data_IF_178854559224
#
_entry.id   IF_178854559224
#
_cell.length_a   1.000
_cell.length_b   1.000
_cell.length_c   1.000
_cell.angle_alpha   90.00
_cell.angle_beta   90.00
_cell.angle_gamma   90.00
#
_symmetry.space_group_name_H-M   'P 1'
#
loop_
_entity.id
_entity.type
_entity.pdbx_description
1 polymer ?
#
# COMPACT_ATOMS: atom_id res chain seq x y z
N UNK A 1 9.40 1.96 4.25
CA UNK A 1 9.32 2.42 5.42
C UNK A 1 8.94 1.77 6.93
N UNK A 2 7.46 1.11 6.33
CA UNK A 2 6.96 -0.21 7.14
C UNK A 2 8.14 -1.57 7.63
N UNK A 3 8.80 -1.72 6.39
CA UNK A 3 9.52 -2.92 6.62
C UNK A 3 11.08 -2.21 7.03
N UNK A 4 11.80 -0.89 7.14
CA UNK A 4 13.12 -0.62 7.26
C UNK A 4 12.76 -0.34 8.76
N UNK A 5 11.93 0.66 9.03
CA UNK A 5 11.77 1.07 10.81
C UNK A 5 10.22 0.66 11.25
N UNK A 6 10.34 -0.41 11.71
CA UNK A 6 8.68 -0.96 12.27
C UNK A 6 7.95 -0.72 13.15
N UNK A 7 9.34 -0.18 13.90
CA UNK A 7 8.37 0.16 15.23
C UNK A 7 8.43 2.56 15.34
N UNK A 8 8.48 3.31 13.77
CA UNK A 8 8.23 4.07 13.80
C UNK A 8 7.07 4.22 13.75
N UNK A 9 6.59 5.94 13.99
CA UNK A 9 4.92 6.30 14.07
C UNK A 9 4.74 6.36 12.93
N UNK A 10 5.04 6.54 11.94
CA UNK A 10 4.98 6.11 10.31
C UNK A 10 4.37 5.05 10.14
N UNK A 11 4.91 3.78 10.55
CA UNK A 11 4.74 2.24 10.27
C UNK A 11 3.15 2.39 10.99
N UNK A 12 3.20 2.83 12.16
CA UNK A 12 1.73 2.91 13.12
C UNK A 12 1.13 3.37 12.83
N UNK A 13 1.04 4.23 11.86
CA UNK A 13 0.57 5.27 11.17
C UNK A 13 -0.25 4.68 9.88
N UNK A 14 0.26 3.91 9.53
CA UNK A 14 0.05 2.84 8.14
C UNK A 14 -0.67 1.33 9.31
N UNK A 15 -0.56 1.12 10.08
CA UNK A 15 -0.97 -0.24 10.88
C UNK A 15 -2.32 0.29 11.41
N UNK A 16 -2.63 1.89 11.97
CA UNK A 16 -4.46 2.10 11.71
C UNK A 16 -4.67 2.37 10.62
N UNK A 17 -4.13 2.84 9.81
CA UNK A 17 -4.99 2.98 7.98
C UNK A 17 -5.29 1.60 7.66
N UNK A 18 -4.90 0.50 8.18
CA UNK A 18 -5.51 -1.32 7.80
C UNK A 18 -6.55 -1.67 8.14
N UNK A 19 -6.82 -0.97 10.00
CA UNK A 19 -7.53 -1.39 10.70
C UNK A 19 -8.78 -0.47 10.05
N UNK A 20 -8.32 0.88 9.98
CA UNK A 20 -9.98 1.27 9.33
C UNK A 20 -10.28 1.08 8.20
N UNK A 21 -9.34 0.50 6.86
CA UNK A 21 -10.03 -0.46 5.96
C UNK A 21 -10.64 -1.77 6.48
N UNK A 22 -10.28 -2.57 7.43
CA UNK A 22 -10.58 -3.44 7.42
C UNK A 22 -12.15 -3.19 8.31
N UNK A 23 -12.04 -2.78 8.72
CA UNK A 23 -13.95 -2.12 9.43
C UNK A 23 -14.53 -1.75 7.98
N UNK A 24 -14.42 -0.53 7.61
CA UNK A 24 -15.11 -0.68 6.24
C UNK A 24 -15.17 -1.96 5.50
N UNK A 25 -14.27 -2.70 5.42
CA UNK A 25 -14.77 -3.98 4.22
C UNK A 25 -15.56 -4.74 4.71
N UNK A 26 -15.72 -4.56 6.20
CA UNK A 26 -16.54 -5.81 7.16
C UNK A 26 -18.03 -4.72 7.31
N UNK A 27 -17.95 -3.58 7.64
CA UNK A 27 -19.51 -2.60 7.30
C UNK A 27 -19.94 -2.91 6.21
N UNK A 28 -19.07 -2.91 4.91
CA UNK A 28 -20.08 -2.65 3.59
C UNK A 28 -20.24 -3.94 3.29
N UNK A 29 -20.06 -5.49 4.02
CA UNK A 29 -19.91 -6.75 3.60
C UNK A 29 -19.19 -7.26 2.69
N UNK A 30 -18.09 -7.13 2.22
CA UNK A 30 -17.00 -6.82 0.94
C UNK A 30 -16.32 -7.92 1.33
N UNK A 31 -16.42 -9.13 0.34
CA UNK A 31 -15.91 -10.53 0.89
C UNK A 31 -14.99 -10.55 -0.34
N UNK A 32 -14.38 -11.95 -0.21
CA UNK A 32 -12.96 -12.08 -1.06
C UNK A 32 -12.50 -11.03 -1.28
N UNK A 33 -11.92 -10.77 -2.43
CA UNK A 33 -10.72 -10.31 -2.62
C UNK A 33 -11.06 -8.77 -2.49
N UNK A 34 -10.00 -7.85 -1.66
CA UNK A 34 -10.34 -6.46 -1.56
C UNK A 34 -9.31 -5.73 -1.82
N UNK A 35 -10.03 -4.66 -2.96
CA UNK A 35 -9.53 -3.86 -3.39
C UNK A 35 -9.05 -2.28 -3.50
N UNK A 36 -7.76 -1.91 -3.54
CA UNK A 36 -7.88 -0.31 -3.14
C UNK A 36 -7.01 0.48 -4.26
N UNK A 37 -7.89 1.64 -4.72
CA UNK A 37 -7.14 1.99 -5.56
C UNK A 37 -6.05 3.52 -4.94
N UNK A 38 -5.29 3.87 -5.04
CA UNK A 38 -4.55 4.93 -4.14
C UNK A 38 -4.22 6.07 -5.46
N UNK A 39 -4.83 6.97 -5.30
CA UNK A 39 -4.06 8.08 -6.04
C UNK A 39 -4.08 9.38 -5.62
N UNK A 40 -3.16 10.43 -6.77
CA UNK A 40 -3.07 11.54 -6.04
C UNK A 40 -3.65 12.90 -7.54
N UNK A 41 -3.60 13.76 -6.78
CA UNK A 41 -4.38 15.31 -7.86
C UNK A 41 -2.73 15.74 -8.35
N UNK A 42 -1.74 15.55 -8.13
CA UNK A 42 -0.62 15.95 -8.79
C UNK A 42 1.06 14.86 -8.68
N UNK A 43 1.42 15.23 -9.42
CA UNK A 43 2.73 14.13 -9.15
C UNK A 43 4.17 14.77 -7.58
N UNK A 44 4.24 13.73 -7.31
CA UNK A 44 4.98 13.52 -5.92
C UNK A 44 4.72 14.10 -4.45
N UNK A 45 2.67 13.78 -4.99
CA UNK A 45 2.26 13.44 -3.31
C UNK A 45 2.20 12.73 -2.31
N UNK A 46 3.01 11.38 -3.01
CA UNK A 46 4.31 10.29 -2.28
C UNK A 46 2.82 9.07 -2.56
N UNK A 47 1.97 9.35 -3.36
CA UNK A 47 1.12 7.99 -4.19
C UNK A 47 1.91 6.61 -3.82
N UNK A 48 3.19 6.51 -4.71
CA UNK A 48 3.82 4.96 -4.63
C UNK A 48 4.26 4.95 -3.10
N UNK A 49 4.45 5.83 -2.46
CA UNK A 49 5.34 5.51 -1.12
C UNK A 49 3.78 4.92 -0.27
N UNK A 50 2.73 5.08 0.12
CA UNK A 50 1.35 5.41 0.53
C UNK A 50 1.40 3.87 0.16
N UNK A 51 1.04 3.50 -1.25
CA UNK A 51 0.76 2.02 -1.90
C UNK A 51 1.77 0.91 -1.15
N UNK A 52 2.91 1.26 -1.22
CA UNK A 52 4.31 0.23 -1.04
C UNK A 52 3.95 -0.20 0.52
N UNK A 53 4.10 0.98 1.55
CA UNK A 53 3.64 0.81 3.03
C UNK A 53 2.63 0.47 3.19
N UNK A 54 1.03 0.32 2.18
CA UNK A 54 0.03 -0.06 2.67
C UNK A 54 0.21 -1.23 2.94
N UNK A 55 0.73 -1.48 1.16
CA UNK A 55 0.38 -3.41 1.24
C UNK A 55 1.61 -4.07 1.69
N UNK A 56 2.84 -3.54 2.35
CA UNK A 56 3.67 -3.83 3.10
C UNK A 56 2.91 -4.20 4.06
N UNK A 57 2.15 -3.37 5.42
CA UNK A 57 1.18 -3.82 6.22
C UNK A 57 0.26 -4.88 6.20
N UNK A 58 -0.19 -4.57 4.97
CA UNK A 58 -0.64 -5.79 4.82
C UNK A 58 -0.45 -7.43 4.73
N UNK A 59 0.71 -7.39 3.86
CA UNK A 59 1.81 -8.19 3.69
C UNK A 59 2.64 -9.03 5.31
N UNK A 60 2.90 -8.34 5.73
CA UNK A 60 3.03 -8.61 7.07
C UNK A 60 2.11 -8.74 8.24
N UNK A 61 0.69 -8.66 7.83
CA UNK A 61 -0.25 -9.43 8.05
C UNK A 61 -0.69 -10.66 8.03
N UNK A 62 0.30 -11.44 7.28
CA UNK A 62 0.14 -12.66 6.80
C UNK A 62 -1.21 -12.96 5.55
N UNK A 63 -1.62 -11.46 5.31
CA UNK A 63 -2.27 -11.57 4.02
C UNK A 63 -2.11 -11.47 2.88
N UNK A 64 -2.26 -12.62 1.57
CA UNK A 64 -2.04 -12.71 0.42
C UNK A 64 -2.35 -11.39 -0.09
N UNK A 65 -1.35 -10.34 -0.26
CA UNK A 65 -1.08 -8.96 -1.21
C UNK A 65 -0.80 -8.88 -1.95
N UNK A 66 -0.94 -7.94 -3.44
CA UNK A 66 -0.66 -7.98 -4.33
C UNK A 66 -0.60 -6.33 -4.71
N UNK A 67 0.66 -5.78 -5.22
CA UNK A 67 1.01 -4.66 -5.34
C UNK A 67 0.91 -4.27 -7.36
N UNK A 68 0.12 -3.50 -7.80
CA UNK A 68 -0.05 -3.17 -8.83
C UNK A 68 0.39 -1.90 -9.34
N UNK A 69 0.86 -1.73 -9.97
CA UNK A 69 1.56 -0.14 -10.72
C UNK A 69 1.03 0.20 -11.77
N UNK A 70 -0.21 1.14 -11.79
CA UNK A 70 -0.91 1.52 -12.77
C UNK A 70 -0.27 2.95 -13.48
N UNK A 71 0.57 3.19 -12.90
CA UNK A 71 0.94 4.24 -13.72
C UNK A 71 2.09 4.20 -14.80
N UNK A 72 0.97 4.01 -15.86
CA UNK A 72 1.88 3.90 -16.98
C UNK A 72 2.80 5.12 -17.82
N UNK A 73 2.88 6.26 -17.43
CA UNK A 73 3.79 7.28 -17.90
C UNK A 73 4.72 7.44 -17.40
N UNK A 74 4.94 7.62 -16.14
CA UNK A 74 6.01 7.54 -15.32
C UNK A 74 6.11 6.32 -13.83
N UNK A 75 6.42 4.72 -14.61
CA UNK A 75 6.09 3.97 -13.62
C UNK A 75 7.73 4.30 -12.37
N UNK A 76 7.26 4.27 -10.97
CA UNK A 76 8.24 4.35 -10.40
C UNK A 76 8.33 3.10 -9.48
N UNK A 77 7.51 2.49 -9.41
CA UNK A 77 7.40 1.48 -8.47
C UNK A 77 8.64 0.19 -8.55
N UNK A 78 9.10 0.33 -9.65
CA UNK A 78 10.15 -0.47 -9.71
C UNK A 78 11.83 -0.50 -9.13
N UNK A 79 11.82 0.79 -9.38
CA UNK A 79 13.08 1.47 -8.52
C UNK A 79 13.10 1.26 -6.61
N UNK A 80 11.84 1.41 -6.09
CA UNK A 80 11.51 0.72 -4.58
C UNK A 80 11.32 -0.38 -4.25
N UNK A 81 11.80 -1.38 -4.96
CA UNK A 81 11.82 -2.68 -5.04
C UNK A 81 13.04 -2.98 -5.07
N UNK A 82 14.18 -2.04 -6.08
CA UNK A 82 15.07 -2.66 -6.41
C UNK A 82 14.92 -3.91 -7.58
N UNK A 83 14.25 -4.02 -8.18
CA UNK A 83 13.27 -5.19 -9.17
C UNK A 83 13.22 -4.41 -10.60
N UNK A 84 14.23 -5.13 -11.61
CA UNK A 84 14.33 -4.64 -13.29
C UNK A 84 12.83 -4.59 -13.38
N UNK A 85 12.26 -3.75 -14.60
CA UNK A 85 11.51 -3.70 -15.31
C UNK A 85 12.10 -3.70 -16.66
N UNK A 86 12.20 -5.20 -17.34
CA UNK A 86 12.70 -5.60 -18.65
C UNK A 86 11.61 -5.58 -19.58
#
# INVERSE_FOLDING_TARGET
VVLTKPKSAIAEAFRALRSSLQFIYKKQGIKGAKTVLVTSSVSGEGKTFCSINLASVFALSEKKTVLVGLDLRKPKIFGDFNINNS
#
